data_IF_059018490664
#
_entry.id   IF_059018490664
#
_cell.length_a   1.000
_cell.length_b   1.000
_cell.length_c   1.000
_cell.angle_alpha   90.00
_cell.angle_beta   90.00
_cell.angle_gamma   90.00
#
_symmetry.space_group_name_H-M   'P 1'
#
loop_
_entity.id
_entity.type
_entity.pdbx_description
1 polymer ?
#
# COMPACT_ATOMS: atom_id res chain seq x y z
N UNK A 1 -6.46 -15.31 -7.21
CA UNK A 1 -5.16 -15.80 -6.25
C UNK A 1 -5.42 -17.26 -6.78
N UNK A 2 -4.68 -17.77 -7.18
CA UNK A 2 -4.65 -19.42 -7.63
C UNK A 2 -3.58 -20.48 -6.27
N UNK A 3 -3.76 -21.02 -6.44
CA UNK A 3 -3.04 -22.81 -6.01
C UNK A 3 -2.17 -23.08 -6.07
N UNK A 4 -1.02 -22.99 -5.42
CA UNK A 4 0.67 -23.58 -6.06
C UNK A 4 1.02 -22.70 -6.63
N UNK A 5 0.65 -20.97 -6.85
CA UNK A 5 1.51 -19.94 -7.53
C UNK A 5 1.52 -18.89 -5.98
N UNK A 6 2.81 -18.57 -6.27
CA UNK A 6 3.90 -17.69 -5.44
C UNK A 6 3.94 -16.41 -6.60
N UNK A 7 3.05 -15.14 -5.71
CA UNK A 7 3.28 -13.56 -6.41
C UNK A 7 3.95 -13.09 -6.02
N UNK A 8 4.99 -12.25 -6.74
CA UNK A 8 6.11 -11.25 -6.44
C UNK A 8 5.85 -10.06 -6.28
N UNK A 9 5.77 -8.84 -5.21
CA UNK A 9 5.67 -7.44 -5.57
C UNK A 9 6.64 -6.43 -5.65
N UNK A 10 7.21 -5.47 -5.80
CA UNK A 10 7.82 -4.88 -5.52
C UNK A 10 6.55 -3.59 -4.82
N UNK A 11 6.61 -3.56 -3.15
CA UNK A 11 6.76 -2.12 -3.28
C UNK A 11 7.37 -1.25 -2.29
N UNK A 12 6.27 -0.02 -2.97
CA UNK A 12 6.94 1.34 -3.15
C UNK A 12 6.26 2.02 -2.65
N UNK A 13 6.32 2.93 -1.57
CA UNK A 13 5.78 4.29 -0.81
C UNK A 13 6.38 5.45 -0.56
N UNK A 14 5.38 6.59 -0.72
CA UNK A 14 6.60 7.72 -0.50
C UNK A 14 5.23 8.39 0.44
N UNK A 15 5.60 9.41 1.23
CA UNK A 15 4.92 10.65 2.21
C UNK A 15 5.98 11.62 2.10
N UNK A 16 4.92 12.70 1.21
CA UNK A 16 5.46 13.84 1.78
C UNK A 16 5.19 15.18 2.00
N UNK A 17 5.95 15.62 2.78
CA UNK A 17 5.10 17.14 3.42
C UNK A 17 5.78 18.27 2.47
N UNK A 18 5.34 19.51 2.45
CA UNK A 18 5.67 20.67 1.45
C UNK A 18 4.46 21.91 1.96
N UNK A 19 5.68 23.11 2.02
CA UNK A 19 4.99 24.23 1.99
C UNK A 19 4.97 25.08 0.74
N UNK A 20 3.65 24.65 -0.32
CA UNK A 20 4.03 25.03 -1.30
C UNK A 20 3.87 26.96 -1.45
N UNK A 21 3.36 27.65 -0.49
CA UNK A 21 2.73 29.06 -0.38
C UNK A 21 4.50 29.91 -0.57
N UNK A 22 5.51 29.03 0.25
CA UNK A 22 6.50 29.72 0.73
C UNK A 22 8.20 29.00 -0.61
N UNK A 23 8.17 27.58 -1.12
CA UNK A 23 8.89 27.11 -2.48
C UNK A 23 8.08 25.45 -2.21
N UNK A 24 8.68 25.02 -3.04
CA UNK A 24 8.56 23.47 -3.66
C UNK A 24 9.47 22.76 -2.64
N UNK A 25 10.02 22.80 -1.65
CA UNK A 25 10.64 22.32 -1.13
C UNK A 25 10.20 21.23 -0.58
N UNK A 26 10.22 19.88 -0.44
CA UNK A 26 9.76 19.02 0.61
C UNK A 26 10.92 18.08 1.31
N UNK A 27 10.02 17.66 2.26
CA UNK A 27 10.52 17.00 3.24
C UNK A 27 9.53 15.37 3.53
N UNK A 28 10.05 14.11 3.70
CA UNK A 28 9.44 13.23 4.01
C UNK A 28 10.00 12.00 3.75
N UNK A 29 9.16 10.74 3.67
CA UNK A 29 9.83 9.25 4.04
C UNK A 29 9.43 8.48 2.44
N UNK A 30 10.33 8.11 2.11
CA UNK A 30 10.31 6.41 0.92
C UNK A 30 10.10 5.14 1.70
N UNK A 31 9.52 4.37 1.46
CA UNK A 31 9.52 3.11 1.66
C UNK A 31 9.90 1.90 0.64
N UNK A 32 10.39 1.15 0.63
CA UNK A 32 10.38 0.24 -0.49
C UNK A 32 10.83 -1.31 0.40
N UNK A 33 10.20 -2.16 -0.17
CA UNK A 33 10.15 -3.82 -0.19
C UNK A 33 9.56 -4.64 -1.08
N UNK A 34 10.23 -6.55 -0.74
CA UNK A 34 9.75 -6.85 -1.57
C UNK A 34 8.60 -7.82 -0.72
N UNK A 35 7.17 -7.66 -1.82
CA UNK A 35 5.69 -8.63 -1.04
C UNK A 35 6.07 -10.16 -1.50
N UNK A 36 6.01 -10.97 -0.82
CA UNK A 36 5.18 -12.24 -1.72
C UNK A 36 3.97 -12.73 -0.98
N UNK A 37 3.23 -12.96 -2.36
CA UNK A 37 1.81 -13.61 -1.84
C UNK A 37 1.53 -14.96 -2.01
N UNK A 38 0.72 -15.88 -1.06
CA UNK A 38 0.33 -17.35 -1.36
C UNK A 38 -0.75 -17.32 -1.18
N UNK A 39 -1.63 -18.32 -2.00
CA UNK A 39 -3.23 -18.65 -1.32
C UNK A 39 -2.97 -20.13 -0.59
N UNK A 40 -3.19 -19.70 0.78
CA UNK A 40 -3.67 -20.72 1.97
C UNK A 40 -4.85 -21.58 2.02
N UNK A 41 -5.65 -20.84 1.81
CA UNK A 41 -7.07 -21.80 1.52
C UNK A 41 -8.36 -20.62 0.40
N UNK A 42 -8.95 -21.13 -0.46
CA UNK A 42 -10.17 -19.82 -0.07
C UNK A 42 -10.43 -18.80 0.47
N UNK A 43 -10.33 -18.25 1.48
CA UNK A 43 -10.85 -17.50 1.79
C UNK A 43 -9.35 -16.75 2.93
N UNK A 44 -8.16 -16.99 2.53
CA UNK A 44 -6.83 -16.74 3.15
C UNK A 44 -5.60 -16.99 2.28
N UNK A 45 -5.01 -15.63 2.62
CA UNK A 45 -3.47 -15.38 2.09
C UNK A 45 -2.64 -15.25 2.95
N UNK A 46 -1.27 -15.93 3.09
CA UNK A 46 -0.08 -15.97 3.54
C UNK A 46 0.79 -14.62 2.58
N UNK A 47 0.95 -14.09 3.75
CA UNK A 47 2.04 -12.66 3.08
C UNK A 47 3.48 -12.76 4.02
N UNK A 48 4.49 -11.93 3.30
CA UNK A 48 5.90 -11.71 3.62
C UNK A 48 6.33 -10.53 3.16
N UNK A 49 6.58 -9.81 3.75
CA UNK A 49 7.41 -8.85 3.33
C UNK A 49 9.22 -9.19 3.65
N UNK A 50 9.78 -8.95 2.68
CA UNK A 50 11.57 -9.07 2.75
C UNK A 50 12.15 -7.57 2.49
N UNK A 51 13.77 -7.46 2.62
CA UNK A 51 14.49 -6.40 2.48
C UNK A 51 13.12 -5.40 2.55
N UNK A 52 12.94 -4.52 3.83
CA UNK A 52 12.60 -3.79 3.67
C UNK A 52 13.11 -2.68 3.98
N UNK A 53 13.13 -1.66 3.12
CA UNK A 53 14.27 -0.30 3.40
C UNK A 53 13.00 0.72 3.34
N UNK A 54 13.76 1.74 4.18
CA UNK A 54 12.98 3.29 4.28
C UNK A 54 14.39 4.64 3.85
N UNK A 55 13.86 5.89 3.48
CA UNK A 55 14.88 6.95 3.39
C UNK A 55 14.37 8.31 3.19
N UNK A 56 14.83 9.08 4.38
CA UNK A 56 14.29 10.48 4.71
C UNK A 56 14.60 11.31 3.39
N UNK A 57 13.54 11.65 2.83
CA UNK A 57 13.83 12.92 1.64
C UNK A 57 13.42 14.87 2.58
N UNK A 58 14.51 15.20 1.80
CA UNK A 58 14.86 16.95 1.96
C UNK A 58 15.30 17.37 0.88
N UNK A 59 14.53 17.71 -0.15
CA UNK A 59 14.82 17.85 -1.42
C UNK A 59 13.77 19.45 -2.22
N UNK A 60 14.13 19.68 -3.09
CA UNK A 60 13.23 20.51 -3.82
C UNK A 60 12.92 19.41 -4.82
N UNK A 61 11.57 19.61 -5.34
CA UNK A 61 10.60 18.49 -6.17
C UNK A 61 9.73 19.95 -7.46
N UNK A 62 9.92 19.33 -8.46
CA UNK A 62 9.31 20.02 -9.57
C UNK A 62 7.64 20.47 -9.24
N UNK A 63 7.23 18.73 -8.01
CA UNK A 63 5.75 18.59 -7.74
C UNK A 63 6.05 17.31 -7.23
N UNK A 64 4.96 17.21 -6.12
CA UNK A 64 4.27 15.79 -5.59
C UNK A 64 5.16 14.59 -6.18
N UNK A 65 4.47 14.87 -7.75
CA UNK A 65 4.16 13.54 -8.47
C UNK A 65 6.32 13.24 -9.26
N UNK A 66 7.08 14.31 -8.71
CA UNK A 66 7.81 13.88 -9.60
C UNK A 66 8.77 12.92 -8.88
N UNK A 67 9.75 12.20 -9.83
CA UNK A 67 10.57 10.85 -9.42
C UNK A 67 12.04 11.64 -8.10
N UNK A 68 12.05 10.73 -7.12
CA UNK A 68 12.95 11.60 -6.70
C UNK A 68 14.23 10.68 -6.74
N UNK A 69 15.06 11.92 -6.90
CA UNK A 69 16.73 11.52 -7.67
C UNK A 69 17.10 10.41 -6.49
N UNK A 70 17.71 9.13 -7.53
CA UNK A 70 18.35 8.20 -6.44
C UNK A 70 19.60 8.44 -5.77
N UNK A 71 20.44 9.77 -6.66
CA UNK A 71 21.47 9.97 -6.13
C UNK A 71 21.42 10.72 -4.63
N UNK A 72 20.46 11.46 -3.92
CA UNK A 72 20.15 12.02 -2.79
C UNK A 72 19.55 11.22 -1.52
N UNK A 73 18.85 9.33 -2.11
CA UNK A 73 18.85 8.59 -1.33
C UNK A 73 19.63 7.49 -0.61
N UNK A 74 19.67 7.93 0.47
CA UNK A 74 20.37 6.98 1.53
C UNK A 74 19.18 6.14 2.17
N UNK A 75 19.46 4.83 1.48
CA UNK A 75 18.21 3.87 2.32
C UNK A 75 18.91 3.33 3.32
N UNK A 76 18.38 3.46 4.16
CA UNK A 76 18.37 2.57 5.97
C UNK A 76 17.19 1.41 5.89
N UNK A 77 18.06 0.22 6.48
CA UNK A 77 17.16 -1.27 6.76
C UNK A 77 15.91 -0.81 7.42
N UNK A 78 14.62 -0.86 7.37
CA UNK A 78 13.45 -0.31 8.04
C UNK A 78 13.10 -1.96 8.89
N UNK A 79 13.25 -2.12 10.32
CA UNK A 79 13.17 -2.89 11.32
C UNK A 79 12.10 -3.76 11.71
N UNK A 80 11.65 -4.00 10.46
CA UNK A 80 9.85 -5.07 9.99
C UNK A 80 10.29 -6.09 10.65
N UNK A 81 9.61 -7.32 11.51
CA UNK A 81 9.97 -8.21 12.07
C UNK A 81 10.44 -9.20 10.99
N UNK A 82 9.63 -9.03 9.68
CA UNK A 82 9.62 -10.09 8.20
C UNK A 82 8.72 -11.38 8.57
N UNK A 83 8.44 -11.38 10.01
CA UNK A 83 7.13 -12.48 10.27
C UNK A 83 6.18 -12.91 9.08
N UNK A 84 5.86 -13.68 8.63
CA UNK A 84 4.89 -14.23 7.46
C UNK A 84 3.31 -13.71 8.37
N UNK A 85 2.42 -13.00 7.77
CA UNK A 85 1.02 -12.98 8.25
C UNK A 85 -0.19 -12.83 6.93
N UNK A 86 -1.14 -13.34 8.17
CA UNK A 86 -2.24 -14.03 7.32
C UNK A 86 -3.51 -12.36 6.75
N UNK A 87 -3.60 -12.69 5.18
CA UNK A 87 -5.09 -11.80 5.15
C UNK A 87 -6.00 -12.81 5.00
N UNK A 88 -7.18 -12.38 5.57
CA UNK A 88 -8.10 -13.05 5.76
C UNK A 88 -8.98 -12.39 4.69
N UNK A 89 -9.83 -13.43 3.77
CA UNK A 89 -10.65 -12.90 3.08
C UNK A 89 -12.43 -13.56 3.39
N UNK A 90 -13.52 -12.06 2.86
CA UNK A 90 -14.60 -12.77 3.16
C UNK A 90 -15.24 -12.46 1.43
N UNK A 91 -16.00 -13.40 1.08
CA UNK A 91 -16.42 -12.86 -0.52
C UNK A 91 -15.18 -11.93 -1.74
N UNK A 92 -14.07 -12.11 -1.41
CA UNK A 92 -13.07 -11.79 -2.26
C UNK A 92 -12.37 -10.35 -1.52
N UNK A 93 -13.39 -9.74 -0.49
CA UNK A 93 -12.75 -8.69 0.09
C UNK A 93 -11.53 -8.82 1.17
N UNK A 94 -10.94 -7.94 1.49
CA UNK A 94 -10.09 -8.42 2.98
C UNK A 94 -11.14 -8.08 4.11
N UNK A 95 -11.44 -9.38 5.08
CA UNK A 95 -11.78 -8.93 6.48
C UNK A 95 -11.09 -8.57 7.37
N UNK A 96 -9.56 -9.32 7.34
CA UNK A 96 -8.91 -8.68 8.75
C UNK A 96 -7.55 -9.29 8.51
N UNK A 97 -6.55 -9.10 9.43
CA UNK A 97 -5.16 -9.63 9.23
C UNK A 97 -4.95 -10.45 10.89
N UNK A 98 -4.24 -11.47 10.04
CA UNK A 98 -3.74 -12.13 11.45
C UNK A 98 -1.98 -12.16 11.73
N UNK A 99 -1.65 -11.87 12.49
CA UNK A 99 -0.22 -11.30 13.02
C UNK A 99 0.25 -12.09 14.17
N UNK A 100 1.86 -11.81 14.22
CA UNK A 100 2.37 -12.42 15.59
C UNK A 100 1.81 -11.29 16.42
N UNK A 101 1.51 -11.94 17.88
CA UNK A 101 1.35 -10.92 18.78
C UNK A 101 2.78 -9.89 19.39
N UNK A 102 3.73 -10.66 18.89
CA UNK A 102 5.14 -9.73 19.21
C UNK A 102 5.49 -8.96 18.27
N UNK A 103 4.68 -8.65 17.28
CA UNK A 103 4.50 -7.52 16.05
C UNK A 103 4.07 -6.17 16.68
N UNK A 104 5.08 -5.16 16.87
CA UNK A 104 4.64 -3.79 17.38
C UNK A 104 3.38 -3.04 16.33
N UNK A 105 2.60 -2.62 17.01
CA UNK A 105 1.38 -1.78 16.10
C UNK A 105 2.09 -1.18 15.19
N UNK A 106 2.97 -0.23 15.08
CA UNK A 106 3.55 0.72 13.80
C UNK A 106 3.97 -0.45 12.83
N UNK A 107 4.43 -1.66 12.87
CA UNK A 107 4.43 -2.25 12.10
C UNK A 107 3.18 -3.20 11.19
N UNK A 108 2.36 -3.53 12.55
CA UNK A 108 0.89 -4.07 11.81
C UNK A 108 0.04 -2.84 10.86
N UNK A 109 0.50 -1.27 11.19
CA UNK A 109 -0.09 -0.32 10.49
C UNK A 109 0.50 -0.22 9.27
N UNK A 110 1.76 -0.89 8.92
CA UNK A 110 2.54 -0.85 7.54
C UNK A 110 1.60 -1.96 7.14
N UNK A 111 1.66 -3.01 7.83
CA UNK A 111 0.72 -4.32 7.05
C UNK A 111 -0.42 -3.75 6.68
N UNK A 112 -1.38 -3.26 7.35
CA UNK A 112 -1.90 -2.90 6.77
C UNK A 112 -2.54 -1.71 5.49
N UNK A 113 -1.55 -1.03 5.37
CA UNK A 113 -1.46 -0.12 4.10
C UNK A 113 -0.84 -0.82 3.28
N UNK A 114 -0.23 -1.78 3.35
CA UNK A 114 0.02 -2.83 2.11
C UNK A 114 -1.08 -3.41 1.90
N UNK A 115 -1.86 -4.19 2.40
CA UNK A 115 -2.99 -5.17 2.40
C UNK A 115 -4.31 -3.98 1.57
N UNK A 116 -3.71 -2.77 2.05
CA UNK A 116 -5.04 -2.34 1.83
C UNK A 116 -4.76 -1.83 0.25
N UNK A 117 -3.96 -1.82 -0.54
CA UNK A 117 -3.54 -1.79 -2.22
C UNK A 117 -4.13 -3.21 -2.13
N UNK A 118 -4.46 -4.19 -1.66
CA UNK A 118 -4.97 -5.41 -2.39
C UNK A 118 -6.24 -5.38 -2.72
N UNK A 119 -6.90 -4.66 -2.10
CA UNK A 119 -8.44 -4.60 -2.02
C UNK A 119 -8.75 -4.40 -3.25
N UNK A 120 -9.13 -5.45 -3.97
CA UNK A 120 -10.44 -4.85 -5.19
C UNK A 120 -11.72 -5.27 -5.08
N UNK A 121 -12.20 -4.06 -5.07
CA UNK A 121 -14.25 -4.39 -5.29
C UNK A 121 -14.59 -4.35 -6.37
N UNK A 122 -14.52 -5.31 -6.96
CA UNK A 122 -14.98 -5.75 -9.26
C UNK A 122 -16.59 -5.95 -8.71
N UNK A 123 -17.37 -5.95 -7.35
CA UNK A 123 -18.27 -6.44 -7.51
C UNK A 123 -19.59 -5.13 -6.54
N UNK A 124 -19.13 -4.35 -6.56
CA UNK A 124 -19.46 -3.00 -5.73
C UNK A 124 -20.23 -3.32 -4.69
N UNK A 125 -19.72 -4.79 -3.68
CA UNK A 125 -20.96 -5.13 -2.66
C UNK A 125 -20.08 -4.40 -1.28
N UNK A 126 -20.44 -3.80 -0.55
CA UNK A 126 -20.16 -2.54 0.68
C UNK A 126 -19.77 -0.89 -0.35
N UNK A 127 -20.43 -0.53 -1.17
CA UNK A 127 -20.15 1.00 -1.34
C UNK A 127 -21.17 1.39 -0.06
N UNK A 128 -19.97 2.01 0.39
CA UNK A 128 -20.25 3.19 1.58
C UNK A 128 -20.84 3.91 0.67
N UNK A 129 -22.22 4.54 0.46
CA UNK A 129 -22.93 5.48 -0.06
C UNK A 129 -21.87 6.65 1.02
N UNK A 130 -21.21 7.48 -0.39
CA UNK A 130 -20.47 8.97 0.16
C UNK A 130 -20.13 9.20 -0.62
N UNK A 131 -20.70 10.64 -0.96
CA UNK A 131 -21.23 11.35 -1.78
C UNK A 131 -20.28 11.95 -3.00
N UNK A 132 -18.56 10.90 -3.37
CA UNK A 132 -17.52 10.94 -3.78
C UNK A 132 -17.21 10.01 -4.93
N UNK A 133 -17.84 8.87 -4.47
CA UNK A 133 -17.80 7.91 -5.16
C UNK A 133 -18.69 7.97 -6.34
N UNK A 134 -17.56 8.04 -7.90
CA UNK A 134 -18.62 8.19 -8.73
C UNK A 134 -18.53 6.95 -9.31
N UNK A 135 -19.97 6.33 -9.94
CA UNK A 135 -20.53 5.18 -10.07
C UNK A 135 -20.38 5.24 -11.88
N UNK A 136 -19.57 4.04 -12.57
CA UNK A 136 -19.79 4.70 -13.78
C UNK A 136 -20.94 5.22 -14.75
N UNK A 137 -20.81 6.49 -14.84
CA UNK A 137 -22.40 6.68 -15.89
C UNK A 137 -21.44 6.68 -17.19
N UNK A 138 -22.77 6.01 -17.57
CA UNK A 138 -22.17 5.65 -19.37
C UNK A 138 -22.12 6.75 -20.04
N UNK A 139 -21.86 7.90 -19.68
CA UNK A 139 -22.08 9.08 -20.34
C UNK A 139 -20.32 10.02 -20.06
N UNK A 140 -19.69 9.62 -19.47
CA UNK A 140 -17.99 10.25 -19.02
C UNK A 140 -17.14 9.94 -19.89
N UNK A 141 -16.51 10.37 -20.57
CA UNK A 141 -15.31 9.94 -21.09
C UNK A 141 -14.26 9.97 -20.34
N UNK A 142 -13.92 9.75 -19.71
CA UNK A 142 -12.75 9.16 -18.17
C UNK A 142 -12.80 8.32 -18.27
N UNK A 143 -11.46 7.42 -18.50
CA UNK A 143 -11.40 5.88 -17.87
C UNK A 143 -10.64 5.86 -16.44
N UNK A 144 -11.18 6.42 -15.80
CA UNK A 144 -10.20 6.23 -14.63
C UNK A 144 -11.07 6.45 -13.06
N UNK A 145 -11.13 4.97 -12.96
CA UNK A 145 -11.81 4.63 -11.52
C UNK A 145 -11.05 4.70 -10.18
N UNK A 146 -11.33 5.94 -9.67
CA UNK A 146 -10.73 5.76 -7.89
C UNK A 146 -11.58 5.43 -6.99
N UNK A 147 -10.62 4.28 -7.03
CA UNK A 147 -11.16 3.71 -5.28
C UNK A 147 -10.46 4.12 -4.52
N UNK A 148 -11.19 4.25 -3.23
CA UNK A 148 -10.64 4.66 -1.60
C UNK A 148 -10.03 3.50 -1.14
N UNK A 149 -9.04 3.69 -0.73
CA UNK A 149 -8.67 2.65 0.27
C UNK A 149 -8.91 2.50 1.69
N UNK A 150 -9.25 1.17 2.42
CA UNK A 150 -9.63 1.36 3.67
C UNK A 150 -8.94 2.32 5.08
N UNK A 151 -9.65 3.10 5.75
CA UNK A 151 -9.60 3.98 6.69
C UNK A 151 -9.17 2.57 8.15
#
# INVERSE_FOLDING_TARGET
WKINKEYKYSVTGRTLTALHQVSNQYAGILIRASLSLRLKSPNSLIAKISKPQYASIHTKLPGWSAPIPDRETHWNQLPLSEKPWEIKLKDGLIDGLMVSKTVPNWEVNILKGIASQLQVNTKGKHLTSRTWNEKPSQSSSAPNEVYRVME
#
